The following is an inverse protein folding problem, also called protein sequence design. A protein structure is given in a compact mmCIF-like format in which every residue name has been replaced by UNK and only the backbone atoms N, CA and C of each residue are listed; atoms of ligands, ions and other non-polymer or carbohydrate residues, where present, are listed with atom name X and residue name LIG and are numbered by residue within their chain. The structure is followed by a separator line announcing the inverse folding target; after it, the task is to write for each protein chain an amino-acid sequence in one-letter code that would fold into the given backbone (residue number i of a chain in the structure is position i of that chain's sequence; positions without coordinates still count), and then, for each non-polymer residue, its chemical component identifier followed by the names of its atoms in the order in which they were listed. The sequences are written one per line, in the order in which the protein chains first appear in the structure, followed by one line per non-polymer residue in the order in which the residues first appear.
data_IF_064661165166
#
_entry.id   IF_064661165166
#
_cell.length_a   1.000
_cell.length_b   1.000
_cell.length_c   1.000
_cell.angle_alpha   90.00
_cell.angle_beta   90.00
_cell.angle_gamma   90.00
#
_symmetry.space_group_name_H-M   'P 1'
#
loop_
_entity.id
_entity.type
_entity.pdbx_description
1 polymer ?
#
# COMPACT_ATOMS: atom_id res chain seq x y z
N UNK A 1 4.28 15.18 9.36
CA UNK A 1 4.81 14.00 8.19
C UNK A 1 3.68 12.84 8.87
N UNK A 2 3.31 11.88 8.09
CA UNK A 2 2.21 10.72 8.46
C UNK A 2 3.14 9.47 7.67
N UNK A 3 3.32 8.82 8.80
CA UNK A 3 4.00 7.82 8.40
C UNK A 3 3.08 6.04 8.23
N UNK A 4 3.31 5.06 7.08
CA UNK A 4 2.23 4.02 7.40
C UNK A 4 3.76 2.73 6.69
N UNK A 5 3.37 1.87 7.75
CA UNK A 5 4.27 0.54 7.74
C UNK A 5 3.75 -0.94 8.12
N UNK A 6 4.19 -2.09 7.38
CA UNK A 6 3.66 -3.18 7.57
C UNK A 6 4.14 -3.47 9.26
N UNK A 7 3.55 -4.98 9.55
CA UNK A 7 3.75 -5.22 10.46
C UNK A 7 5.09 -6.04 10.71
N UNK A 8 6.08 -6.18 9.36
CA UNK A 8 7.55 -6.16 9.32
C UNK A 8 8.16 -5.04 10.28
N UNK A 9 7.46 -4.12 10.35
CA UNK A 9 7.62 -2.78 10.55
C UNK A 9 7.23 -2.74 12.48
N UNK A 10 7.17 -3.71 12.96
CA UNK A 10 6.19 -3.68 14.38
C UNK A 10 7.01 -3.92 15.57
N UNK A 11 8.33 -3.63 15.34
CA UNK A 11 9.47 -3.17 16.76
C UNK A 11 9.20 -2.19 17.39
N UNK A 12 10.23 -1.77 18.63
CA UNK A 12 10.43 -1.26 19.63
C UNK A 12 11.47 0.03 19.09
N UNK A 13 12.19 -0.53 17.98
CA UNK A 13 13.50 0.68 17.38
C UNK A 13 12.55 1.18 16.50
N UNK A 14 11.79 0.43 15.57
CA UNK A 14 11.04 1.27 14.51
C UNK A 14 10.41 2.58 15.32
N UNK A 15 9.43 1.81 16.10
CA UNK A 15 8.26 2.94 16.23
C UNK A 15 9.05 3.61 17.13
N UNK A 16 10.16 3.79 17.65
CA UNK A 16 10.70 4.93 18.25
C UNK A 16 11.53 6.15 17.62
N UNK A 17 12.08 5.80 16.24
CA UNK A 17 12.71 5.96 15.09
C UNK A 17 11.58 6.93 14.50
N UNK A 18 10.22 6.60 13.81
CA UNK A 18 9.63 7.22 13.05
C UNK A 18 9.07 7.73 13.93
N UNK A 19 8.47 7.92 15.38
CA UNK A 19 8.16 8.73 16.25
C UNK A 19 9.01 9.94 16.52
N UNK A 20 10.00 9.38 16.88
CA UNK A 20 11.23 10.90 16.65
C UNK A 20 11.11 11.80 15.09
N UNK A 21 10.69 11.33 14.39
CA UNK A 21 10.64 11.65 12.69
C UNK A 21 8.89 12.06 12.15
N UNK A 22 8.36 11.03 12.77
CA UNK A 22 7.24 11.44 11.86
C UNK A 22 5.58 12.27 13.10
N UNK A 23 5.16 12.57 12.95
CA UNK A 23 3.69 13.40 13.75
C UNK A 23 3.00 12.16 13.83
N UNK A 24 3.03 11.47 12.78
CA UNK A 24 2.03 10.44 13.49
C UNK A 24 2.42 9.15 13.00
N UNK A 25 2.25 8.27 13.31
CA UNK A 25 2.34 6.70 12.33
C UNK A 25 1.60 5.85 12.41
N UNK A 26 0.96 4.39 11.39
CA UNK A 26 0.15 3.79 11.04
C UNK A 26 0.93 2.67 11.33
N UNK A 27 0.96 1.32 11.81
CA UNK A 27 2.16 0.43 11.63
C UNK A 27 0.92 -0.87 12.07
N UNK A 28 0.77 -1.97 10.82
CA UNK A 28 -0.24 -3.09 11.08
C UNK A 28 0.38 -3.78 12.64
N UNK A 29 -0.28 -3.83 13.84
CA UNK A 29 0.25 -4.69 14.85
C UNK A 29 -0.23 -6.52 14.05
N UNK A 30 1.43 -7.13 14.39
CA UNK A 30 1.46 -8.81 14.27
C UNK A 30 0.39 -9.39 15.35
N UNK A 31 -0.22 -10.58 15.07
CA UNK A 31 -0.46 -11.27 15.85
C UNK A 31 0.39 -11.64 16.91
N UNK A 32 0.01 -11.32 18.27
CA UNK A 32 0.24 -11.01 19.36
C UNK A 32 -0.40 -11.60 20.59
N UNK A 33 -0.47 -12.30 20.89
CA UNK A 33 -1.59 -13.08 21.35
C UNK A 33 -1.89 -12.30 23.03
N UNK A 34 -0.74 -11.37 23.60
CA UNK A 34 -1.21 -10.59 25.01
C UNK A 34 -2.35 -9.87 24.05
N UNK A 35 -2.68 -9.26 23.12
CA UNK A 35 -3.60 -8.37 22.71
C UNK A 35 -4.79 -9.25 22.09
N UNK A 36 -5.08 -10.54 22.15
CA UNK A 36 -6.07 -11.33 21.84
C UNK A 36 -7.25 -11.42 23.21
N UNK A 37 -6.29 -11.54 23.97
CA UNK A 37 -7.40 -11.90 25.73
C UNK A 37 -7.76 -10.02 25.93
N UNK A 38 -7.02 -9.39 25.88
CA UNK A 38 -7.94 -7.79 25.83
C UNK A 38 -8.83 -7.73 24.70
N UNK A 39 -8.77 -8.10 23.51
CA UNK A 39 -9.43 -7.87 22.52
C UNK A 39 -11.28 -8.65 22.23
N UNK A 40 -11.18 -9.94 23.20
CA UNK A 40 -12.29 -11.02 23.16
C UNK A 40 -12.93 -9.52 24.40
N UNK A 41 -12.81 -9.37 25.40
CA UNK A 41 -13.39 -8.79 26.34
C UNK A 41 -13.99 -7.44 25.86
N UNK A 42 -13.48 -6.85 24.43
CA UNK A 42 -14.37 -5.65 23.82
C UNK A 42 -15.40 -5.69 23.80
N UNK A 43 -16.19 -4.57 24.23
CA UNK A 43 -17.68 -4.24 23.58
C UNK A 43 -17.19 -2.86 22.99
N UNK A 44 -18.60 -2.74 22.29
CA UNK A 44 -19.04 -1.50 21.79
C UNK A 44 -18.39 -0.90 20.65
N UNK A 45 -18.32 -2.19 19.96
CA UNK A 45 -18.22 -2.51 18.19
C UNK A 45 -19.05 -1.84 17.21
N UNK A 46 -18.58 -0.88 16.45
CA UNK A 46 -19.14 0.02 15.54
C UNK A 46 -19.45 -0.43 14.07
N UNK A 47 -20.45 -1.12 13.51
CA UNK A 47 -20.11 -1.51 12.40
C UNK A 47 -20.30 -0.25 11.10
N UNK A 48 -19.22 -0.16 10.53
CA UNK A 48 -19.28 0.55 8.89
C UNK A 48 -18.68 -0.17 7.91
N UNK A 49 -19.58 0.46 6.82
CA UNK A 49 -19.20 -0.07 5.50
C UNK A 49 -17.95 0.81 5.12
N UNK A 50 -17.10 0.03 4.35
CA UNK A 50 -15.65 0.54 3.80
C UNK A 50 -15.94 -0.21 2.31
N UNK A 51 -15.67 0.63 1.16
CA UNK A 51 -15.48 -0.19 0.04
C UNK A 51 -16.65 -1.13 -0.41
N UNK A 52 -17.80 -0.98 0.25
CA UNK A 52 -18.74 -2.06 -0.16
C UNK A 52 -18.60 -3.27 0.74
N UNK A 53 -18.03 -3.32 1.81
CA UNK A 53 -17.60 -4.15 2.29
C UNK A 53 -18.07 -3.79 4.39
N UNK A 54 -19.25 -4.78 5.09
CA UNK A 54 -19.30 -4.60 6.14
C UNK A 54 -17.90 -4.53 6.84
N UNK A 55 -17.70 -3.71 7.95
CA UNK A 55 -16.78 -4.49 9.28
C UNK A 55 -17.70 -3.72 10.51
N UNK A 56 -16.85 -4.06 11.40
CA UNK A 56 -16.72 -3.56 13.29
C UNK A 56 -15.53 -2.97 13.25
N UNK A 57 -15.39 -1.84 13.57
CA UNK A 57 -14.33 -1.26 14.17
C UNK A 57 -14.26 -1.13 15.67
N UNK A 58 -13.11 -1.51 16.38
CA UNK A 58 -13.33 -0.42 17.79
C UNK A 58 -11.48 -0.08 18.01
N UNK A 59 -11.43 1.17 18.91
CA UNK A 59 -9.71 1.02 19.32
C UNK A 59 -9.68 1.20 20.67
N UNK A 60 -8.54 0.58 21.18
CA UNK A 60 -8.06 0.61 22.72
C UNK A 60 -6.96 1.24 22.86
N UNK A 61 -6.55 1.87 23.93
CA UNK A 61 -5.22 1.91 24.69
C UNK A 61 -4.89 0.41 24.82
N UNK A 62 -3.47 0.40 24.43
CA UNK A 62 -2.33 -0.71 24.94
C UNK A 62 -1.03 0.02 24.87
N UNK A 63 -0.60 -0.95 26.03
CA UNK A 63 0.88 -0.53 26.47
C UNK A 63 1.79 -2.12 26.04
N UNK A 64 2.09 -1.72 24.66
CA UNK A 64 3.09 -3.08 24.06
C UNK A 64 4.43 -3.33 24.34
N UNK A 65 4.47 -1.72 24.85
CA UNK A 65 6.25 -1.70 25.25
C UNK A 65 6.11 -0.66 26.42
N UNK A 66 7.09 -1.05 27.44
CA UNK A 66 6.55 -0.47 28.60
C UNK A 66 6.85 1.12 28.43
N UNK A 67 5.88 1.73 29.14
CA UNK A 67 6.23 2.92 28.96
C UNK A 67 5.22 3.89 28.11
N UNK A 68 5.02 2.54 27.18
CA UNK A 68 4.54 3.63 25.74
C UNK A 68 3.20 2.98 25.34
N UNK A 69 2.62 3.86 25.82
CA UNK A 69 0.80 3.92 25.56
C UNK A 69 0.57 4.03 24.39
N UNK A 70 0.09 2.87 23.49
CA UNK A 70 -0.36 3.53 21.63
C UNK A 70 -1.93 3.22 21.92
N UNK A 71 -2.71 3.47 20.87
CA UNK A 71 -3.79 3.27 20.58
C UNK A 71 -3.55 1.83 19.44
N UNK A 72 -4.30 1.00 19.72
CA UNK A 72 -5.00 0.07 18.82
C UNK A 72 -5.84 0.43 18.49
N UNK A 73 -6.19 0.57 16.93
CA UNK A 73 -7.04 0.00 15.91
C UNK A 73 -7.99 -0.96 15.57
N UNK A 74 -8.94 -1.73 15.80
CA UNK A 74 -8.95 -2.69 15.48
C UNK A 74 -10.43 -2.97 14.55
N UNK A 75 -10.00 -3.75 12.95
CA UNK A 75 -10.63 -3.92 12.19
C UNK A 75 -11.17 -5.12 12.49
N UNK A 76 -12.77 -5.71 12.91
CA UNK A 76 -12.93 -7.32 12.15
C UNK A 76 -13.86 -7.70 11.64
N UNK A 77 -13.57 -8.55 10.92
CA UNK A 77 -14.81 -9.16 9.49
C UNK A 77 -14.90 -10.75 9.79
N UNK A 78 -16.41 -11.10 9.68
CA UNK A 78 -17.16 -11.97 10.13
C UNK A 78 -16.94 -12.93 8.99
N UNK A 79 -16.12 -14.47 9.04
CA UNK A 79 -15.58 -15.28 8.12
C UNK A 79 -16.87 -15.81 7.49
N UNK A 80 -17.57 -15.79 6.26
CA UNK A 80 -18.85 -16.47 5.85
C UNK A 80 -18.44 -18.08 5.10
N UNK A 81 -17.19 -18.35 5.39
CA UNK A 81 -16.69 -19.83 4.47
C UNK A 81 -15.39 -20.22 5.17
N UNK A 82 -15.55 -21.46 5.26
CA UNK A 82 -14.03 -22.47 5.50
C UNK A 82 -13.71 -23.16 6.97
N UNK A 83 -13.98 -24.10 6.86
CA UNK A 83 -13.52 -24.90 7.30
C UNK A 83 -13.12 -24.34 9.27
N UNK A 84 -14.28 -24.37 10.27
CA UNK A 84 -13.43 -23.81 11.73
C UNK A 84 -12.25 -24.34 12.14
N UNK A 85 -11.54 -24.11 11.91
CA UNK A 85 -9.97 -24.20 12.53
C UNK A 85 -10.22 -24.07 13.94
N UNK A 86 -10.71 -25.15 15.07
CA UNK A 86 -11.49 -24.64 16.27
C UNK A 86 -10.06 -23.63 17.19
N UNK A 87 -9.09 -23.14 16.54
CA UNK A 87 -8.19 -22.42 16.95
C UNK A 87 -8.15 -20.57 16.52
N UNK A 88 -8.59 -20.51 15.33
CA UNK A 88 -8.98 -19.23 14.88
C UNK A 88 -10.18 -18.87 14.57
N UNK A 89 -11.80 -18.77 15.42
CA UNK A 89 -12.69 -18.20 15.34
C UNK A 89 -13.40 -17.47 14.71
N UNK A 90 -14.37 -16.88 14.98
CA UNK A 90 -15.36 -16.90 14.31
C UNK A 90 -15.07 -15.15 12.91
N UNK A 91 -14.21 -14.50 13.56
CA UNK A 91 -13.53 -13.30 12.67
C UNK A 91 -12.21 -13.42 12.68
N UNK A 92 -11.84 -12.64 11.60
CA UNK A 92 -10.41 -12.05 10.94
C UNK A 92 -10.11 -10.66 11.37
N UNK A 93 -9.28 -11.00 12.20
CA UNK A 93 -8.84 -9.24 13.03
C UNK A 93 -7.77 -8.73 12.64
N UNK A 94 -7.85 -7.64 12.09
CA UNK A 94 -6.64 -6.19 11.42
C UNK A 94 -6.52 -5.24 12.23
N UNK A 95 -5.37 -5.20 13.20
CA UNK A 95 -4.78 -4.06 14.16
C UNK A 95 -4.08 -3.50 13.67
N UNK A 96 -4.02 -2.12 14.07
CA UNK A 96 -3.12 -0.79 13.11
C UNK A 96 -3.15 -0.26 14.58
N UNK A 97 -1.39 -0.15 14.81
CA UNK A 97 -0.82 0.55 16.20
C UNK A 97 -0.84 1.58 15.40
N UNK A 98 -1.03 2.67 16.39
CA UNK A 98 -0.63 4.39 15.79
C UNK A 98 -0.80 5.34 17.75
N UNK A 99 -0.01 6.51 16.71
CA UNK A 99 -0.53 7.48 18.04
C UNK A 99 -1.64 8.48 17.97
N UNK A 100 -1.90 8.45 16.77
CA UNK A 100 -3.09 9.33 16.66
C UNK A 100 -4.44 9.11 17.15
N UNK A 101 -4.63 9.91 18.29
CA UNK A 101 -5.37 9.65 19.65
C UNK A 101 -6.85 10.29 18.77
N UNK A 102 -6.46 11.13 17.98
CA UNK A 102 -7.99 12.13 17.39
C UNK A 102 -8.83 11.85 16.55
N UNK A 103 -7.91 11.24 15.73
CA UNK A 103 -8.83 10.72 14.14
C UNK A 103 -9.75 9.52 14.89
N UNK A 104 -10.85 9.49 13.89
CA UNK A 104 -11.54 8.53 14.16
C UNK A 104 -11.23 6.97 13.67
N UNK A 105 -11.60 6.21 14.05
CA UNK A 105 -10.92 4.77 13.57
C UNK A 105 -11.38 4.32 12.38
N UNK A 106 -12.22 5.03 11.37
CA UNK A 106 -13.01 4.86 10.16
C UNK A 106 -11.96 5.41 9.33
N UNK A 107 -11.37 6.43 10.36
CA UNK A 107 -10.46 7.84 9.25
C UNK A 107 -9.12 6.93 9.36
N UNK A 108 -8.72 6.51 10.03
CA UNK A 108 -7.34 5.42 10.21
C UNK A 108 -7.51 4.44 9.94
N UNK A 109 -8.81 3.79 9.22
CA UNK A 109 -8.85 2.49 8.65
C UNK A 109 -8.72 2.72 7.26
N UNK A 110 -9.34 3.82 6.74
CA UNK A 110 -9.15 4.28 5.70
C UNK A 110 -8.01 4.84 5.18
N UNK A 111 -7.59 5.59 5.41
CA UNK A 111 -6.07 5.90 5.62
C UNK A 111 -4.67 5.00 5.75
N UNK A 112 -4.92 3.69 6.43
CA UNK A 112 -4.46 2.94 5.79
C UNK A 112 -4.55 1.95 4.88
N UNK A 113 -5.26 2.15 4.57
CA UNK A 113 -5.91 1.45 3.20
C UNK A 113 -5.19 1.43 1.35
N UNK A 114 -5.18 3.06 2.06
CA UNK A 114 -4.10 3.49 0.67
C UNK A 114 -3.08 3.55 0.53
N UNK A 115 -2.35 2.49 1.30
CA UNK A 115 -1.18 1.86 1.51
C UNK A 115 -0.84 0.21 0.27
N UNK A 116 -2.63 0.20 -0.20
CA UNK A 116 -2.83 -1.06 -0.77
C UNK A 116 -2.19 -0.31 -2.51
N UNK A 117 -2.15 0.85 -2.59
CA UNK A 117 -1.50 1.91 -3.29
C UNK A 117 0.00 1.16 -4.04
N UNK A 118 0.47 0.90 -3.11
CA UNK A 118 2.07 0.49 -3.16
C UNK A 118 2.44 -1.02 -3.90
N UNK A 119 0.99 -2.19 -3.40
CA UNK A 119 1.65 -2.94 -3.99
C UNK A 119 0.99 -2.83 -5.82
N UNK A 120 0.23 -2.32 -5.92
CA UNK A 120 -0.50 -2.10 -7.42
C UNK A 120 0.98 -1.06 -8.51
N UNK A 121 1.62 -0.34 -7.31
CA UNK A 121 3.08 0.14 -7.71
C UNK A 121 3.95 -0.97 -8.09
N UNK A 122 4.16 -2.30 -7.20
CA UNK A 122 5.06 -2.89 -7.58
C UNK A 122 4.65 -4.02 -8.73
N UNK A 123 3.31 -4.30 -8.86
CA UNK A 123 2.63 -4.70 -9.87
C UNK A 123 2.84 -4.62 -11.21
N UNK A 124 2.79 -2.75 -11.18
CA UNK A 124 3.21 -2.27 -12.56
C UNK A 124 4.61 -2.05 -12.91
N UNK A 125 5.39 -2.61 -11.70
CA UNK A 125 6.77 -2.36 -11.90
C UNK A 125 7.69 -3.84 -12.79
N UNK A 126 7.15 -4.71 -11.90
CA UNK A 126 6.57 -6.17 -12.61
C UNK A 126 6.52 -6.34 -13.74
N UNK A 127 5.27 -6.14 -14.59
CA UNK A 127 4.51 -6.60 -15.28
C UNK A 127 5.23 -5.36 -16.63
N UNK A 128 5.18 -4.55 -16.13
CA UNK A 128 5.35 -3.31 -17.48
C UNK A 128 7.04 -2.97 -17.56
N UNK A 129 7.89 -2.95 -16.12
CA UNK A 129 8.81 -2.57 -16.11
C UNK A 129 10.36 -3.47 -15.92
N UNK A 130 9.41 -4.60 -15.89
CA UNK A 130 10.36 -6.36 -16.34
C UNK A 130 11.22 -6.28 -14.82
N UNK A 131 10.79 -5.95 -13.90
CA UNK A 131 10.98 -6.51 -12.99
C UNK A 131 11.21 -7.79 -12.24
N UNK A 132 10.37 -8.60 -13.03
CA UNK A 132 10.38 -9.92 -12.46
C UNK A 132 11.04 -10.70 -13.45
N UNK A 133 11.89 -9.84 -14.30
CA UNK A 133 12.87 -10.84 -15.23
C UNK A 133 14.00 -9.99 -15.31
N UNK A 134 14.57 -9.87 -14.27
CA UNK A 134 16.20 -9.21 -14.60
C UNK A 134 17.08 -9.54 -15.78
N UNK A 135 17.49 -8.66 -16.18
CA UNK A 135 18.30 -8.85 -17.99
C UNK A 135 19.86 -8.89 -17.90
N UNK A 136 20.49 -8.94 -16.60
CA UNK A 136 21.61 -9.18 -16.28
C UNK A 136 22.36 -10.13 -15.14
N UNK A 137 22.97 -11.10 -15.46
CA UNK A 137 23.67 -12.09 -14.71
C UNK A 137 24.09 -11.08 -13.43
N UNK A 138 24.81 -10.36 -13.37
CA UNK A 138 25.32 -9.57 -12.11
C UNK A 138 24.46 -8.59 -11.44
N UNK A 139 24.29 -8.13 -9.78
CA UNK A 139 23.41 -7.77 -9.35
C UNK A 139 23.75 -6.03 -9.27
N UNK A 140 24.99 -5.39 -9.60
CA UNK A 140 25.38 -4.25 -9.54
C UNK A 140 24.82 -3.89 -10.71
N UNK A 141 24.87 -4.20 -12.37
CA UNK A 141 24.26 -4.25 -12.98
C UNK A 141 22.43 -4.46 -13.28
N UNK A 142 22.24 -5.46 -12.54
CA UNK A 142 20.76 -5.03 -12.12
C UNK A 142 20.11 -4.19 -11.00
N UNK A 143 20.32 -3.68 -10.44
CA UNK A 143 20.23 -2.31 -9.36
C UNK A 143 20.40 -0.93 -10.67
N UNK A 144 21.47 -0.83 -11.33
CA UNK A 144 21.17 0.19 -12.07
C UNK A 144 19.96 0.29 -13.00
N UNK A 145 19.64 -1.09 -13.49
CA UNK A 145 18.43 -1.31 -14.25
C UNK A 145 17.23 -1.23 -13.36
N UNK A 146 17.12 -1.71 -12.01
CA UNK A 146 15.92 -1.44 -11.19
C UNK A 146 15.30 -0.19 -10.85
N UNK A 147 16.59 0.36 -10.87
CA UNK A 147 16.68 2.31 -10.63
C UNK A 147 16.39 3.14 -11.83
N UNK A 148 17.34 2.82 -13.02
CA UNK A 148 16.36 3.37 -14.32
C UNK A 148 15.47 2.85 -14.45
N UNK A 149 14.84 1.81 -14.63
CA UNK A 149 13.27 1.53 -15.03
C UNK A 149 12.30 2.13 -13.72
N UNK A 150 12.56 2.46 -12.59
CA UNK A 150 11.75 3.19 -10.91
C UNK A 150 11.58 4.65 -12.08
N UNK A 151 12.87 5.60 -12.58
CA UNK A 151 12.83 6.58 -12.86
C UNK A 151 11.87 6.52 -13.75
N UNK A 152 12.29 6.14 -15.10
CA UNK A 152 11.38 5.80 -16.56
C UNK A 152 9.77 5.68 -16.17
N UNK A 153 9.26 5.24 -14.88
CA UNK A 153 8.01 4.72 -14.64
C UNK A 153 7.31 6.12 -14.10
N UNK A 154 8.49 7.01 -13.24
CA UNK A 154 8.24 8.44 -12.41
C UNK A 154 7.42 9.23 -13.87
N UNK A 155 9.00 9.07 -14.93
CA UNK A 155 8.05 9.92 -15.80
C UNK A 155 6.81 9.43 -16.86
N UNK A 156 7.22 8.06 -17.21
CA UNK A 156 5.58 7.72 -17.85
C UNK A 156 4.65 8.54 -17.06
N UNK A 157 4.19 8.05 -16.08
CA UNK A 157 3.16 8.63 -15.04
C UNK A 157 2.93 9.56 -15.37
N UNK A 158 3.92 10.54 -15.10
CA UNK A 158 3.84 12.49 -15.11
C UNK A 158 3.46 12.92 -16.45
N UNK A 159 3.61 12.12 -17.85
CA UNK A 159 3.67 12.23 -19.05
C UNK A 159 1.82 12.09 -18.97
N UNK A 160 1.85 10.62 -18.90
CA UNK A 160 0.02 10.31 -18.64
C UNK A 160 -0.89 11.47 -18.19
N UNK A 161 -0.05 12.15 -16.90
CA UNK A 161 -1.08 13.07 -16.28
C UNK A 161 -1.16 14.05 -16.91
N UNK A 162 -0.20 14.81 -17.05
CA UNK A 162 0.29 16.28 -17.39
C UNK A 162 -0.41 16.97 -19.21
N UNK A 163 0.04 15.81 -19.74
CA UNK A 163 -0.40 16.04 -21.23
C UNK A 163 -1.81 14.94 -21.65
N UNK A 164 -1.97 15.96 -23.01
CA UNK A 164 -3.12 15.50 -23.52
C UNK A 164 -2.79 14.13 -24.43
N UNK A 165 -2.40 12.98 -23.78
CA UNK A 165 -1.98 11.80 -24.36
C UNK A 165 -3.52 10.70 -24.99
N UNK A 166 -4.31 11.83 -24.78
CA UNK A 166 -5.56 10.95 -24.72
C UNK A 166 -6.05 11.33 -26.87
N UNK A 167 -5.46 12.34 -27.11
CA UNK A 167 -5.27 12.97 -28.24
C UNK A 167 -4.48 11.49 -29.26
N UNK A 168 -3.54 11.11 -28.44
CA UNK A 168 -3.04 9.72 -28.93
C UNK A 168 -3.47 8.70 -28.97
N UNK A 169 -4.60 8.58 -28.70
CA UNK A 169 -5.79 7.69 -28.46
C UNK A 169 -5.19 6.43 -27.41
N UNK A 170 -4.39 7.24 -26.38
CA UNK A 170 -4.01 6.75 -24.91
C UNK A 170 -5.15 6.87 -23.83
N UNK A 171 -5.43 5.83 -23.22
CA UNK A 171 -6.21 5.84 -21.89
C UNK A 171 -5.18 6.01 -20.23
N UNK A 172 -5.76 6.72 -19.33
CA UNK A 172 -4.95 6.10 -18.13
C UNK A 172 -4.58 5.24 -17.56
N UNK A 173 -5.21 4.14 -17.86
CA UNK A 173 -4.82 2.59 -17.79
C UNK A 173 -4.24 1.92 -19.20
N UNK A 174 -3.55 2.75 -20.13
CA UNK A 174 -3.12 2.08 -21.17
C UNK A 174 -1.49 1.42 -20.38
N UNK A 175 -1.26 0.30 -21.00
CA UNK A 175 0.19 0.22 -20.20
C UNK A 175 1.61 0.80 -21.24
N UNK A 176 2.36 0.64 -20.35
CA UNK A 176 3.76 1.35 -21.20
C UNK A 176 4.48 1.12 -22.77
N UNK A 177 3.90 -0.24 -23.12
CA UNK A 177 4.31 -0.76 -24.32
C UNK A 177 2.92 -0.05 -25.57
N UNK A 178 1.99 0.23 -25.01
CA UNK A 178 0.99 1.20 -25.93
C UNK A 178 1.71 2.79 -25.78
N UNK A 179 2.28 3.11 -24.66
CA UNK A 179 2.51 4.50 -24.87
C UNK A 179 3.53 4.88 -25.11
N UNK A 180 4.59 3.90 -25.33
CA UNK A 180 6.05 3.41 -26.69
C UNK A 180 5.47 4.16 -27.70
N UNK A 181 4.91 2.92 -28.40
CA UNK A 181 3.79 2.65 -29.60
C UNK A 181 3.53 3.82 -30.03
N UNK A 182 2.27 4.21 -29.40
CA UNK A 182 1.69 5.26 -30.18
C UNK A 182 2.10 6.90 -29.43
N UNK A 183 2.84 6.96 -29.03
CA UNK A 183 3.26 8.31 -28.64
C UNK A 183 4.76 8.40 -28.59
N UNK A 184 5.90 7.80 -29.16
CA UNK A 184 6.62 7.59 -29.50
C UNK A 184 7.11 7.56 -30.79
N UNK A 185 6.70 5.93 -31.04
CA UNK A 185 7.44 5.58 -32.53
C UNK A 185 6.47 5.87 -33.49
N UNK A 186 5.39 5.89 -33.39
CA UNK A 186 4.12 6.70 -34.54
C UNK A 186 4.28 8.02 -35.07
N UNK A 187 4.86 8.79 -34.30
CA UNK A 187 5.50 10.19 -34.36
C UNK A 187 6.75 10.37 -35.04
N UNK A 188 7.51 9.42 -34.36
CA UNK A 188 9.02 9.35 -34.79
C UNK A 188 9.00 8.70 -36.30
N UNK A 189 8.35 7.78 -36.51
CA UNK A 189 7.87 7.33 -37.72
C UNK A 189 7.56 8.41 -39.09
N UNK A 190 6.35 9.08 -38.28
CA UNK A 190 6.21 10.06 -39.07
C UNK A 190 6.94 10.85 -39.37
N UNK A 191 7.66 11.67 -38.99
CA UNK A 191 8.53 12.68 -39.28
C UNK A 191 9.93 12.17 -39.73
N UNK A 192 10.21 10.90 -39.40
CA UNK A 192 11.21 10.53 -40.04
C UNK A 192 10.58 10.58 -42.05
N UNK A 193 9.97 9.80 -42.34
CA UNK A 193 9.46 10.30 -43.20
C UNK A 193 8.68 11.00 -44.18
N UNK A 194 8.35 12.18 -43.08
CA UNK A 194 8.39 13.37 -43.72
C UNK A 194 9.36 14.20 -44.43
N UNK A 195 10.88 13.91 -43.30
CA UNK A 195 12.06 14.59 -43.75
C UNK A 195 12.47 13.77 -44.86
N UNK A 196 12.40 12.86 -45.79
CA UNK A 196 12.55 12.34 -46.89
C UNK A 196 12.08 12.69 -48.13
N UNK A 197 11.02 13.34 -47.86
CA UNK A 197 10.89 14.26 -49.34
C UNK A 197 11.09 15.70 -49.32
#
# INVERSE_FOLDING_TARGET
SRARMDCGSCSEEIVDMVEAHCRHFYIRANRCSSFYDSMFALTGWKTVEINGIEFELNSILVEKWKGKPYRLVIQRQRRIDGDLDIWEGEYTYRCILTNDYKSSARDIVEFYNLRGGKERIFDDMNNDFGWNRLPKSFMAQNTVFLLMTALIRNFYKAIMQRLKTHEFGLRATSRIKTFVFKFISVPAKWIKTSRRH
#
